data_IF_843358270065
#
_entry.id   IF_843358270065
#
_cell.length_a   1.000
_cell.length_b   1.000
_cell.length_c   1.000
_cell.angle_alpha   90.00
_cell.angle_beta   90.00
_cell.angle_gamma   90.00
#
_symmetry.space_group_name_H-M   'P 1'
#
loop_
_entity.id
_entity.type
_entity.pdbx_description
1 polymer ?
#
# COMPACT_ATOMS: atom_id res chain seq x y z
N UNK A 1 5.87 0.97 22.81
CA UNK A 1 6.43 1.76 21.42
C UNK A 1 5.89 2.96 21.15
N UNK A 2 6.93 4.13 21.16
CA UNK A 2 6.68 5.23 20.96
C UNK A 2 6.03 5.48 19.28
N UNK A 3 5.23 6.92 18.99
CA UNK A 3 4.80 6.74 18.31
C UNK A 3 5.78 7.12 16.68
N UNK A 4 6.59 8.13 17.19
CA UNK A 4 7.57 8.07 16.22
C UNK A 4 8.36 6.54 15.49
N UNK A 5 8.68 5.69 16.33
CA UNK A 5 9.18 4.71 16.40
C UNK A 5 8.67 4.07 15.23
N UNK A 6 6.98 3.87 15.41
CA UNK A 6 6.28 3.04 14.95
C UNK A 6 6.05 3.23 13.51
N UNK A 7 6.08 4.83 12.99
CA UNK A 7 5.97 5.58 11.94
C UNK A 7 7.75 4.81 11.30
N UNK A 8 8.74 5.30 11.96
CA UNK A 8 9.70 4.46 11.33
C UNK A 8 9.94 2.85 10.83
N UNK A 9 9.14 2.39 11.59
CA UNK A 9 8.85 1.21 11.49
C UNK A 9 7.92 0.66 9.81
N UNK A 10 6.91 1.70 10.22
CA UNK A 10 5.73 1.47 9.25
C UNK A 10 6.28 2.08 7.65
N UNK A 11 7.48 2.78 7.76
CA UNK A 11 8.19 2.93 6.54
C UNK A 11 9.09 2.17 6.29
N UNK A 12 9.38 1.50 6.67
CA UNK A 12 10.74 0.59 6.71
C UNK A 12 9.84 -0.60 6.11
N UNK A 13 8.20 -1.13 6.55
CA UNK A 13 7.43 -1.67 6.23
C UNK A 13 7.06 -1.62 4.52
N UNK A 14 7.04 -0.33 4.10
CA UNK A 14 7.05 0.11 2.66
C UNK A 14 7.98 -0.16 1.81
N UNK A 15 9.11 0.16 2.24
CA UNK A 15 10.43 -0.67 1.50
C UNK A 15 10.24 -1.72 1.99
N UNK A 16 10.27 -2.85 2.60
CA UNK A 16 10.13 -4.00 2.42
C UNK A 16 9.03 -4.87 2.04
N UNK A 17 8.03 -4.28 1.84
CA UNK A 17 6.80 -4.50 0.71
C UNK A 17 6.86 -4.88 -0.28
N UNK A 18 7.92 -3.30 -1.08
CA UNK A 18 8.86 -3.05 -2.55
C UNK A 18 9.88 -4.75 -2.51
N UNK A 19 10.38 -4.99 -2.03
CA UNK A 19 11.45 -6.08 -2.37
C UNK A 19 11.09 -7.24 -2.31
N UNK A 20 9.53 -7.28 -1.41
CA UNK A 20 8.85 -8.82 -0.98
C UNK A 20 7.79 -8.68 -2.72
N UNK A 21 7.31 -7.54 -2.92
CA UNK A 21 6.76 -7.56 -4.37
C UNK A 21 7.65 -8.02 -5.41
N UNK A 22 8.85 -7.42 -5.79
CA UNK A 22 9.69 -7.93 -6.67
C UNK A 22 10.46 -9.29 -6.37
N UNK A 23 10.23 -10.15 -5.13
CA UNK A 23 10.18 -11.53 -4.98
C UNK A 23 9.27 -12.61 -5.30
N UNK A 24 7.73 -11.96 -5.70
CA UNK A 24 7.36 -12.73 -6.23
C UNK A 24 7.50 -13.09 -7.78
N UNK A 25 8.24 -12.84 -8.40
CA UNK A 25 8.72 -13.56 -9.79
C UNK A 25 9.97 -14.10 -9.26
N UNK A 26 10.35 -14.49 -8.24
CA UNK A 26 10.96 -16.17 -7.62
C UNK A 26 10.47 -16.39 -7.11
N UNK A 27 10.98 -18.04 -6.64
CA UNK A 27 9.62 -19.08 -6.19
C UNK A 27 9.94 -18.62 -4.81
N UNK A 28 9.11 -17.82 -4.27
CA UNK A 28 9.43 -18.10 -2.71
C UNK A 28 7.76 -17.44 -2.21
N UNK A 29 7.26 -18.67 -1.96
CA UNK A 29 5.95 -18.46 -1.80
C UNK A 29 5.12 -17.73 -0.64
N UNK A 30 6.56 -17.33 0.40
CA UNK A 30 6.13 -15.99 1.45
C UNK A 30 6.20 -14.89 0.46
N UNK A 31 6.85 -14.79 -0.16
CA UNK A 31 6.79 -12.95 -1.18
C UNK A 31 5.28 -12.39 -0.85
N UNK A 32 4.57 -12.97 -1.53
CA UNK A 32 3.09 -12.26 -1.69
C UNK A 32 2.41 -11.72 -0.12
N UNK A 33 2.69 -12.42 0.50
CA UNK A 33 1.69 -12.38 1.91
C UNK A 33 2.83 -11.34 2.41
N UNK A 34 3.83 -11.28 2.85
CA UNK A 34 5.10 -10.74 3.03
C UNK A 34 4.81 -9.04 2.59
N UNK A 35 5.02 -8.93 1.33
CA UNK A 35 3.86 -7.45 0.64
C UNK A 35 2.76 -6.87 1.35
N UNK A 36 2.04 -7.56 1.51
CA UNK A 36 0.01 -7.55 1.79
C UNK A 36 0.56 -6.92 3.05
N UNK A 37 1.77 -8.12 4.14
CA UNK A 37 1.35 -7.64 5.61
C UNK A 37 2.39 -5.80 5.69
N UNK A 38 3.50 -6.11 4.97
CA UNK A 38 4.55 -4.59 5.21
C UNK A 38 3.80 -3.18 4.27
N UNK A 39 2.75 -3.37 3.52
CA UNK A 39 1.83 -2.57 2.93
C UNK A 39 1.00 -2.02 3.89
N UNK A 40 0.18 -3.28 4.67
CA UNK A 40 -0.68 -2.91 5.57
C UNK A 40 0.00 -2.12 6.96
N UNK A 41 1.11 -2.67 7.33
CA UNK A 41 2.54 -1.83 7.96
C UNK A 41 2.16 -0.62 7.65
N UNK A 42 2.60 -0.04 6.42
CA UNK A 42 2.51 1.30 5.95
C UNK A 42 1.79 2.16 5.54
N UNK A 43 0.30 1.82 5.51
CA UNK A 43 -0.57 2.56 5.40
C UNK A 43 -1.39 2.76 7.18
N UNK A 44 -0.95 1.89 8.31
CA UNK A 44 -1.06 2.43 9.51
C UNK A 44 -0.14 3.55 9.78
N UNK A 45 1.12 3.67 9.48
CA UNK A 45 2.27 4.51 9.88
C UNK A 45 1.29 5.68 9.04
N UNK A 46 0.91 5.91 7.59
CA UNK A 46 0.29 7.32 6.81
C UNK A 46 -0.62 7.54 7.81
N UNK A 47 -1.83 6.85 8.20
CA UNK A 47 -2.58 6.70 8.54
C UNK A 47 -2.33 7.29 10.12
N UNK A 48 -1.60 7.20 11.11
CA UNK A 48 -0.86 8.12 11.83
C UNK A 48 -0.11 8.84 12.38
N UNK A 49 0.59 9.00 10.75
CA UNK A 49 0.76 10.50 10.54
C UNK A 49 0.17 11.60 10.18
N UNK A 50 -0.22 11.38 8.65
CA UNK A 50 -0.59 12.00 8.09
C UNK A 50 -2.25 12.52 7.82
N UNK A 51 -2.87 11.16 8.46
CA UNK A 51 -4.63 10.79 8.79
C UNK A 51 -5.09 12.41 9.06
N UNK A 52 -4.44 13.08 10.46
CA UNK A 52 -5.09 14.32 11.09
C UNK A 52 -5.03 15.19 10.04
N UNK A 53 -4.04 15.64 9.17
CA UNK A 53 -4.18 16.59 8.52
C UNK A 53 -4.54 16.11 6.93
N UNK A 54 -4.23 15.03 6.45
CA UNK A 54 -5.34 15.07 5.56
C UNK A 54 -6.85 14.93 5.04
N UNK A 55 -7.67 15.20 6.82
CA UNK A 55 -9.02 15.31 7.60
C UNK A 55 -9.87 13.86 7.47
N UNK A 56 -10.73 13.91 7.46
CA UNK A 56 -12.10 12.77 8.07
C UNK A 56 -11.49 11.92 6.72
N UNK A 57 -11.39 12.35 5.06
CA UNK A 57 -12.17 11.89 3.84
C UNK A 57 -10.68 11.20 3.77
N UNK A 58 -9.23 11.90 4.34
CA UNK A 58 -8.28 11.07 3.88
C UNK A 58 -7.70 9.86 5.24
N UNK A 59 -8.41 10.12 6.48
CA UNK A 59 -8.79 9.03 6.90
C UNK A 59 -9.47 7.63 6.67
N UNK A 60 -10.53 7.83 6.23
CA UNK A 60 -11.53 7.34 5.80
C UNK A 60 -11.23 6.29 4.15
N UNK A 61 -10.11 6.99 3.57
CA UNK A 61 -9.30 6.51 2.55
C UNK A 61 -8.32 5.71 3.38
N UNK A 62 -7.35 5.47 4.14
CA UNK A 62 -6.21 4.81 4.78
C UNK A 62 -7.60 4.37 5.51
N UNK A 63 -8.44 3.76 5.94
CA UNK A 63 -9.22 2.89 7.12
C UNK A 63 -9.71 1.87 5.58
N UNK A 64 -10.36 2.30 4.69
CA UNK A 64 -10.72 1.48 3.86
C UNK A 64 -9.49 0.64 2.89
N UNK A 65 -8.04 1.64 2.98
CA UNK A 65 -6.89 0.13 2.51
C UNK A 65 -6.83 -0.83 3.29
N UNK A 66 -6.76 -0.13 4.83
CA UNK A 66 -5.99 -1.05 6.02
C UNK A 66 -6.90 -2.08 5.91
N UNK A 67 -8.22 -2.05 5.90
CA UNK A 67 -9.25 -3.26 5.62
C UNK A 67 -8.80 -4.21 4.59
N UNK A 68 -9.03 -3.09 3.52
CA UNK A 68 -8.49 -4.09 2.22
C UNK A 68 -7.10 -4.97 2.76
N UNK A 69 -6.07 -4.77 3.33
CA UNK A 69 -5.00 -5.40 3.58
C UNK A 69 -4.72 -6.64 5.04
N UNK A 70 -6.15 -6.26 5.65
CA UNK A 70 -6.53 -6.74 6.33
C UNK A 70 -7.18 -8.39 5.61
N UNK A 71 -8.18 -8.23 5.07
CA UNK A 71 -8.78 -8.71 4.00
C UNK A 71 -7.84 -9.84 3.19
N UNK A 72 -6.88 -9.42 2.73
CA UNK A 72 -5.92 -9.57 1.60
C UNK A 72 -4.97 -10.72 2.62
N UNK A 73 -4.87 -10.34 3.96
CA UNK A 73 -3.70 -10.95 4.56
C UNK A 73 -4.82 -12.47 4.95
N UNK A 74 -5.57 -12.04 5.43
CA UNK A 74 -6.67 -13.18 5.96
C UNK A 74 -6.82 -14.24 4.41
N UNK A 75 -7.13 -13.89 3.26
CA UNK A 75 -7.15 -14.68 2.03
C UNK A 75 -5.53 -15.67 1.99
N UNK A 76 -4.73 -14.44 1.64
CA UNK A 76 -3.35 -15.07 1.67
C UNK A 76 -3.37 -16.40 2.17
N UNK A 77 -3.38 -16.07 3.85
CA UNK A 77 -3.52 -17.53 4.58
C UNK A 77 -4.29 -18.30 4.23
N UNK A 78 -5.28 -18.23 3.93
CA UNK A 78 -6.34 -19.60 3.61
C UNK A 78 -5.65 -20.14 2.27
N UNK A 79 -5.35 -19.09 1.44
CA UNK A 79 -4.82 -20.20 0.45
C UNK A 79 -3.43 -20.57 0.55
N UNK A 80 -2.81 -19.84 1.65
CA UNK A 80 -1.52 -21.24 2.23
C UNK A 80 -1.86 -22.41 2.88
N UNK A 81 -3.11 -22.37 3.28
CA UNK A 81 -3.79 -24.03 3.62
C UNK A 81 -4.42 -24.76 2.47
N UNK A 82 -4.37 -24.43 1.38
CA UNK A 82 -4.99 -24.88 0.37
C UNK A 82 -6.70 -24.15 -0.08
N UNK A 83 -7.11 -23.54 0.42
CA UNK A 83 -8.59 -23.00 -0.30
C UNK A 83 -8.41 -22.05 -1.35
N UNK A 84 -8.32 -23.06 -2.42
CA UNK A 84 -8.13 -22.12 -3.62
C UNK A 84 -9.70 -21.13 -3.68
N UNK A 85 -10.52 -21.13 -3.73
CA UNK A 85 -11.41 -20.58 -4.08
C UNK A 85 -11.07 -18.96 -3.16
N UNK A 86 -10.33 -18.89 -2.48
CA UNK A 86 -10.14 -17.26 -1.53
C UNK A 86 -8.80 -16.54 -2.46
N UNK A 87 -8.74 -17.21 -3.99
CA UNK A 87 -7.49 -16.73 -4.74
C UNK A 87 -8.95 -15.15 -5.53
N UNK A 88 -9.60 -15.27 -5.58
CA UNK A 88 -10.98 -13.84 -5.96
C UNK A 88 -10.93 -13.03 -4.87
N UNK A 89 -10.92 -13.59 -3.71
CA UNK A 89 -10.86 -12.45 -2.42
C UNK A 89 -9.42 -11.61 -2.21
N UNK A 90 -8.36 -12.14 -1.93
CA UNK A 90 -7.46 -11.80 -2.38
C UNK A 90 -7.35 -10.85 -2.97
N UNK A 91 -7.74 -10.98 -4.49
CA UNK A 91 -7.43 -10.28 -5.58
C UNK A 91 -8.06 -9.05 -5.44
N UNK A 92 -9.28 -8.85 -4.76
CA UNK A 92 -10.23 -7.93 -4.71
C UNK A 92 -10.03 -6.98 -3.48
N UNK A 93 -9.50 -7.34 -2.51
CA UNK A 93 -8.77 -7.28 -1.16
C UNK A 93 -7.51 -6.33 -1.48
N UNK A 94 -6.91 -6.29 -2.41
CA UNK A 94 -5.75 -5.82 -2.93
C UNK A 94 -6.07 -4.47 -3.86
N UNK A 95 -7.06 -4.75 -4.29
CA UNK A 95 -8.15 -3.90 -5.17
C UNK A 95 -8.38 -2.70 -3.87
N UNK A 96 -9.10 -3.06 -3.01
CA UNK A 96 -9.39 -2.37 -2.10
C UNK A 96 -8.95 -1.45 -1.01
N UNK A 97 -7.26 -2.21 -0.90
CA UNK A 97 -6.12 -1.99 0.20
C UNK A 97 -5.19 -0.62 -0.83
N UNK A 98 -5.09 -1.08 -2.33
CA UNK A 98 -4.69 -0.19 -3.21
C UNK A 98 -5.72 1.19 -3.82
N UNK A 99 -6.70 1.06 -3.65
CA UNK A 99 -7.62 2.06 -3.85
C UNK A 99 -7.75 2.91 -3.22
N UNK A 100 -7.95 2.68 -1.20
CA UNK A 100 -7.81 3.50 -0.26
C UNK A 100 -6.24 4.12 -0.48
N UNK A 101 -5.25 3.34 -0.66
CA UNK A 101 -3.60 4.37 -1.09
C UNK A 101 -3.86 4.92 -2.03
N UNK A 102 -4.66 5.42 -3.54
CA UNK A 102 -5.03 5.86 -4.55
C UNK A 102 -5.80 7.23 -3.95
N UNK A 103 -6.82 6.88 -3.37
CA UNK A 103 -7.83 7.56 -2.75
C UNK A 103 -7.20 8.66 -2.16
N UNK A 104 -6.23 8.04 -0.88
CA UNK A 104 -5.17 9.29 -0.07
C UNK A 104 -4.91 10.17 -0.70
N UNK A 105 -4.25 9.35 -2.05
CA UNK A 105 -3.25 10.16 -3.07
C UNK A 105 -3.92 11.26 -3.27
N UNK A 106 -5.26 10.79 -3.87
CA UNK A 106 -5.96 12.35 -4.46
C UNK A 106 -6.09 13.45 -3.55
N UNK A 107 -6.31 13.27 -2.05
CA UNK A 107 -6.51 14.27 -1.17
C UNK A 107 -5.84 14.98 -1.36
N UNK A 108 -4.58 13.92 -0.52
CA UNK A 108 -3.13 14.93 -0.33
C UNK A 108 -2.27 15.51 -1.85
N UNK A 109 -2.65 15.24 -2.58
CA UNK A 109 -2.16 16.48 -3.57
C UNK A 109 -2.82 17.55 -3.24
N UNK A 110 -3.74 17.60 -2.73
CA UNK A 110 -4.71 19.09 -2.85
C UNK A 110 -4.14 19.72 -1.34
N UNK A 111 -4.52 18.91 -0.45
CA UNK A 111 -4.16 19.26 0.91
C UNK A 111 -2.48 19.59 1.50
N UNK A 112 -1.63 18.56 0.34
CA UNK A 112 0.08 19.12 0.92
C UNK A 112 0.52 18.71 2.22
N UNK A 113 -0.51 17.54 3.15
CA UNK A 113 0.26 17.55 4.46
C UNK A 113 1.84 17.10 4.43
N UNK A 114 2.47 16.29 3.18
CA UNK A 114 3.75 15.67 3.40
C UNK A 114 4.93 16.94 2.78
N UNK A 115 5.91 16.92 3.64
CA UNK A 115 6.77 17.67 2.74
C UNK A 115 7.37 17.80 1.44
N UNK A 116 7.34 16.57 1.14
CA UNK A 116 7.39 16.16 -0.46
C UNK A 116 7.14 14.71 -0.80
N UNK A 117 6.49 14.74 -2.16
CA UNK A 117 6.15 13.33 -2.55
C UNK A 117 4.50 13.42 -2.43
N UNK A 118 4.08 14.72 -2.16
CA UNK A 118 2.21 13.91 -1.42
C UNK A 118 1.61 13.34 -3.44
N UNK A 119 2.31 13.60 -4.63
CA UNK A 119 1.87 12.43 -5.43
C UNK A 119 2.22 10.64 -5.11
N UNK A 120 3.00 10.68 -3.92
CA UNK A 120 3.55 8.99 -3.99
C UNK A 120 2.43 8.02 -4.07
N UNK A 121 1.58 8.03 -2.73
CA UNK A 121 0.34 7.58 -2.62
C UNK A 121 -0.31 7.34 -3.69
N UNK A 122 -0.89 8.23 -4.71
CA UNK A 122 -1.66 8.37 -5.84
C UNK A 122 -0.56 6.91 -6.45
N UNK A 123 0.44 7.22 -6.97
CA UNK A 123 1.60 6.59 -8.11
C UNK A 123 1.92 5.17 -7.49
N UNK A 124 1.70 5.16 -5.98
CA UNK A 124 1.52 3.81 -5.77
C UNK A 124 0.53 2.60 -5.86
N UNK A 125 -0.79 3.71 -5.79
CA UNK A 125 -2.21 2.99 -5.71
C UNK A 125 -2.24 2.62 -6.65
N UNK A 126 -1.88 3.45 -7.85
CA UNK A 126 -2.34 3.18 -9.09
C UNK A 126 -2.70 1.46 -9.80
N UNK A 127 -1.51 1.22 -9.57
CA UNK A 127 -1.58 0.22 -10.68
C UNK A 127 -2.07 -1.15 -10.27
N UNK A 128 -2.31 -1.85 -9.20
CA UNK A 128 -3.00 -2.36 -8.82
C UNK A 128 -4.58 -2.42 -9.37
N UNK A 129 -5.42 -1.85 -8.70
CA UNK A 129 -6.73 -1.57 -9.31
C UNK A 129 -7.11 -1.00 -10.94
N UNK A 130 -5.88 -1.14 -11.71
CA UNK A 130 -6.39 -0.88 -12.89
C UNK A 130 -6.10 -2.12 -13.63
N UNK A 131 -4.60 -2.84 -13.28
CA UNK A 131 -4.59 -4.26 -13.39
C UNK A 131 -5.77 -5.17 -13.50
N UNK A 132 -6.02 -5.21 -12.53
CA UNK A 132 -7.29 -6.29 -11.88
C UNK A 132 -8.26 -5.68 -12.88
N UNK A 133 -9.26 -4.25 -12.85
CA UNK A 133 -10.29 -3.70 -13.56
C UNK A 133 -9.81 -4.20 -14.71
N UNK A 134 -8.88 -3.62 -15.44
CA UNK A 134 -8.58 -4.55 -17.08
C UNK A 134 -8.34 -5.66 -17.15
N UNK A 135 -7.79 -6.43 -16.70
CA UNK A 135 -7.96 -8.12 -16.52
C UNK A 135 -9.93 -8.19 -16.49
N UNK A 136 -10.47 -8.14 -15.36
CA UNK A 136 -11.74 -8.35 -15.54
C UNK A 136 -12.36 -7.82 -16.48
N UNK A 137 -12.62 -6.79 -17.01
CA UNK A 137 -13.42 -5.56 -18.15
C UNK A 137 -12.62 -6.89 -19.74
N UNK A 138 -11.51 -6.97 -19.65
CA UNK A 138 -11.07 -7.98 -20.91
C UNK A 138 -11.54 -9.37 -20.61
N UNK A 139 -11.64 -9.85 -19.80
CA UNK A 139 -12.54 -10.91 -19.21
C UNK A 139 -14.12 -11.41 -19.98
N UNK A 140 -14.56 -10.04 -19.06
CA UNK A 140 -16.47 -10.24 -19.31
C UNK A 140 -16.78 -9.67 -20.45
N UNK A 141 -15.88 -9.06 -22.04
CA UNK A 141 -15.73 -8.89 -22.93
C UNK A 141 -15.53 -10.11 -23.88
N UNK A 142 -14.60 -10.88 -23.46
CA UNK A 142 -14.07 -11.99 -24.39
C UNK A 142 -14.16 -13.30 -24.64
N UNK A 143 -14.50 -13.47 -22.74
CA UNK A 143 -14.60 -14.57 -22.39
C UNK A 143 -12.87 -15.21 -21.75
N UNK A 144 -11.82 -14.46 -22.06
CA UNK A 144 -10.61 -15.36 -22.08
C UNK A 144 -9.82 -14.19 -20.91
N UNK A 145 -9.30 -14.98 -20.02
CA UNK A 145 -8.50 -13.89 -19.15
C UNK A 145 -6.89 -13.17 -19.93
N UNK A 146 -6.78 -12.17 -19.49
CA UNK A 146 -5.55 -11.12 -20.01
C UNK A 146 -4.16 -11.87 -19.54
N UNK A 147 -3.55 -12.34 -20.57
CA UNK A 147 -2.47 -13.29 -20.72
C UNK A 147 -1.30 -11.83 -20.55
N UNK A 148 -0.85 -11.06 -19.65
CA UNK A 148 0.24 -10.07 -19.61
C UNK A 148 1.63 -10.70 -19.81
N UNK A 149 2.51 -10.59 -20.51
CA UNK A 149 3.72 -11.06 -21.02
C UNK A 149 4.70 -10.78 -19.50
N UNK A 150 5.17 -11.27 -19.17
CA UNK A 150 6.70 -11.59 -18.34
C UNK A 150 6.87 -10.29 -17.41
N UNK A 151 7.80 -9.51 -18.53
CA UNK A 151 8.56 -8.69 -18.90
C UNK A 151 7.55 -7.27 -18.62
N UNK A 152 6.58 -7.18 -18.64
CA UNK A 152 5.58 -6.17 -18.83
C UNK A 152 5.00 -6.15 -17.45
N UNK A 153 4.41 -7.30 -16.75
CA UNK A 153 4.13 -7.53 -15.46
C UNK A 153 5.70 -7.13 -14.46
N UNK A 154 6.45 -7.38 -14.88
CA UNK A 154 7.77 -6.98 -14.13
C UNK A 154 8.14 -5.50 -14.07
N UNK A 155 7.78 -4.75 -15.04
CA UNK A 155 8.17 -3.65 -15.13
C UNK A 155 6.93 -2.74 -14.48
N UNK A 156 5.63 -3.38 -14.54
CA UNK A 156 3.97 -2.68 -13.46
C UNK A 156 4.85 -2.67 -12.53
N UNK A 157 5.12 -3.96 -11.62
CA UNK A 157 5.41 -4.28 -10.21
C UNK A 157 6.63 -3.65 -9.79
N UNK A 158 7.79 -3.31 -10.74
CA UNK A 158 9.20 -2.61 -10.43
C UNK A 158 8.48 -0.81 -10.34
N UNK A 159 7.53 -0.26 -10.82
CA UNK A 159 7.42 1.02 -10.71
C UNK A 159 6.07 1.20 -9.63
N UNK A 160 5.61 0.39 -9.20
CA UNK A 160 4.90 0.41 -8.39
C UNK A 160 5.57 0.05 -6.77
N UNK A 161 6.82 -0.78 -6.86
CA UNK A 161 7.76 -0.99 -5.98
C UNK A 161 8.38 0.29 -5.43
N UNK A 162 8.97 1.17 -6.81
CA UNK A 162 9.53 2.22 -6.08
C UNK A 162 8.91 3.44 -5.87
N UNK A 163 7.78 3.51 -6.42
CA UNK A 163 7.00 4.53 -5.53
C UNK A 163 6.39 4.10 -3.78
N UNK A 164 6.34 3.10 -3.76
CA UNK A 164 6.21 2.34 -2.26
C UNK A 164 7.53 2.63 -1.39
N UNK A 165 8.38 2.01 -2.00
CA UNK A 165 9.96 2.64 -1.29
C UNK A 165 10.03 3.98 -1.34
N UNK A 166 10.36 4.45 -2.16
CA UNK A 166 10.35 5.97 -1.87
C UNK A 166 9.38 6.74 -1.13
N UNK A 167 8.37 6.18 -1.14
CA UNK A 167 6.63 6.58 0.06
C UNK A 167 7.26 6.04 1.66
N UNK A 168 8.07 5.11 1.76
CA UNK A 168 8.14 4.34 2.83
C UNK A 168 9.76 5.56 3.41
N UNK A 169 10.61 5.68 2.20
CA UNK A 169 11.62 6.64 2.76
C UNK A 169 11.03 8.24 3.18
N UNK A 170 10.32 8.52 2.70
CA UNK A 170 9.76 10.25 3.07
C UNK A 170 8.65 9.54 4.25
N UNK A 171 8.03 8.58 4.36
CA UNK A 171 7.64 7.95 5.93
C UNK A 171 8.62 8.29 6.88
N UNK A 172 10.25 7.99 6.78
CA UNK A 172 11.04 8.14 7.72
C UNK A 172 11.99 8.86 7.96
N UNK A 173 12.12 9.38 6.69
CA UNK A 173 13.10 10.89 7.32
C UNK A 173 12.61 11.94 7.78
N UNK A 174 11.15 12.01 7.78
CA UNK A 174 10.37 12.73 8.37
C UNK A 174 10.19 13.00 10.22
N UNK A 175 10.43 11.73 10.73
CA UNK A 175 10.50 11.56 11.87
C UNK A 175 10.91 12.45 12.87
N UNK A 176 11.48 13.23 12.99
CA UNK A 176 12.21 14.41 13.67
C UNK A 176 11.54 14.68 15.14
N UNK A 177 12.42 14.95 15.79
CA UNK A 177 11.93 14.77 17.21
C UNK A 177 10.94 16.33 17.81
N UNK A 178 10.41 16.66 16.48
CA UNK A 178 9.59 18.20 16.77
C UNK A 178 8.22 17.24 16.94
N UNK A 179 7.76 16.55 17.43
CA UNK A 179 6.81 15.77 17.56
C UNK A 179 6.72 15.27 19.25
N UNK A 180 8.20 15.70 20.15
CA UNK A 180 8.51 15.19 21.47
C UNK A 180 8.54 16.60 22.27
N UNK A 181 8.91 17.79 21.66
CA UNK A 181 8.53 19.14 22.34
C UNK A 181 7.13 19.76 21.42
N UNK A 182 5.61 18.94 22.35
CA UNK A 182 4.72 20.10 22.52
C UNK A 182 5.32 21.66 22.50
N UNK A 183 4.92 22.91 21.63
CA UNK A 183 5.01 23.76 21.77
C UNK A 183 4.44 24.67 23.06
N UNK A 184 4.09 24.12 23.80
CA UNK A 184 3.86 24.28 25.47
C UNK A 184 4.66 23.40 26.73
N UNK A 185 5.38 22.86 26.17
CA UNK A 185 6.87 23.04 26.64
C UNK A 185 7.84 23.86 26.55
N UNK A 186 8.14 24.53 25.97
CA UNK A 186 8.70 25.96 26.30
C UNK A 186 7.93 27.17 27.02
N UNK A 187 8.39 26.84 28.47
CA UNK A 187 8.01 28.26 29.16
C UNK A 187 9.08 28.17 30.51
#
# INVERSE_FOLDING_TARGET
>A
MTKSTFIRLSGWGLVGAAVALLLTFVPVPTAFLGAILSITLGLLGLYARYGEQAGQLGKIALSIGILGGVAGIVASLLLALGAESWRPTMNNAMVVMFLGLLAFGLIIVRVKPMPYGNGLPLLAGFMWPFIVLGANGYHLVTGQWLNVPGWLSFTLFAIMAFFLAWLGYVLQTNTSDSDLHPSWAIK
#
